data_IF_455985086348
#
_entry.id   IF_455985086348
#
_cell.length_a   1.000
_cell.length_b   1.000
_cell.length_c   1.000
_cell.angle_alpha   90.00
_cell.angle_beta   90.00
_cell.angle_gamma   90.00
#
_symmetry.space_group_name_H-M   'P 1'
#
loop_
_entity.id
_entity.type
_entity.pdbx_description
1 polymer ?
#
# COMPACT_ATOMS: atom_id res chain seq x y z
N UNK A 1 -4.97 24.04 -3.38
CA UNK A 1 -5.12 22.31 -3.18
C UNK A 1 -4.11 22.06 -1.92
N UNK A 2 -3.21 22.62 -1.57
CA UNK A 2 -2.26 22.56 -0.77
C UNK A 2 -1.72 23.61 0.35
N UNK A 3 -1.06 22.86 1.17
CA UNK A 3 -0.80 24.08 2.09
C UNK A 3 1.52 23.55 2.33
N UNK A 4 1.93 24.47 1.89
CA UNK A 4 3.64 23.97 1.35
C UNK A 4 4.22 24.07 2.60
N UNK A 5 5.35 23.26 3.09
CA UNK A 5 5.89 23.12 4.34
C UNK A 5 6.81 24.01 3.92
N UNK A 6 6.88 24.83 5.63
CA UNK A 6 7.98 26.08 5.54
C UNK A 6 7.32 27.50 4.80
N UNK A 7 6.22 27.44 4.60
CA UNK A 7 5.96 28.32 3.58
C UNK A 7 4.08 28.65 3.74
N UNK A 8 3.54 27.94 4.38
CA UNK A 8 2.18 28.25 4.81
C UNK A 8 1.85 28.86 6.19
N UNK A 9 0.91 29.88 6.37
CA UNK A 9 0.66 29.54 7.77
C UNK A 9 0.47 28.68 8.46
N UNK A 10 1.50 28.72 9.73
CA UNK A 10 1.72 27.56 10.64
C UNK A 10 0.31 26.55 11.57
N UNK A 11 -0.87 27.33 12.01
CA UNK A 11 -2.05 26.98 12.30
C UNK A 11 -2.86 25.98 10.95
N UNK A 12 -3.03 27.12 9.71
CA UNK A 12 -3.52 26.13 8.93
C UNK A 12 -2.92 24.82 8.68
N UNK A 13 -1.85 24.83 8.29
CA UNK A 13 -0.47 23.96 8.17
C UNK A 13 -0.94 22.89 9.03
N UNK A 14 -0.52 23.02 10.48
CA UNK A 14 -0.75 21.94 11.52
C UNK A 14 -2.36 21.30 11.14
N UNK A 15 -3.20 22.06 11.06
CA UNK A 15 -4.74 21.77 11.16
C UNK A 15 -4.90 20.76 10.30
N UNK A 16 -4.43 21.20 8.95
CA UNK A 16 -4.69 20.09 7.85
C UNK A 16 -3.37 18.91 8.26
N UNK A 17 -2.42 18.80 8.71
CA UNK A 17 -1.76 17.10 9.21
C UNK A 17 -2.27 17.01 10.15
N UNK A 18 -2.99 17.51 11.26
CA UNK A 18 -4.10 17.01 12.06
C UNK A 18 -5.25 16.00 11.10
N UNK A 19 -5.92 16.50 10.57
CA UNK A 19 -6.91 16.01 9.75
C UNK A 19 -6.61 14.74 8.47
N UNK A 20 -5.26 15.40 8.23
CA UNK A 20 -4.64 14.00 7.59
C UNK A 20 -4.51 12.70 7.95
N UNK A 21 -3.85 13.05 9.13
CA UNK A 21 -3.35 12.17 10.23
C UNK A 21 -5.02 11.14 10.37
N UNK A 22 -6.13 12.04 11.11
CA UNK A 22 -7.43 11.52 11.01
C UNK A 22 -7.83 10.73 9.82
N UNK A 23 -8.20 11.20 8.89
CA UNK A 23 -8.18 10.11 7.56
C UNK A 23 -7.64 8.92 7.76
N UNK A 24 -6.04 9.17 7.73
CA UNK A 24 -5.14 7.86 7.43
C UNK A 24 -5.42 6.68 8.51
N UNK A 25 -5.90 7.33 9.86
CA UNK A 25 -6.31 6.54 11.27
C UNK A 25 -7.38 5.45 10.95
N UNK A 26 -8.41 6.61 10.28
CA UNK A 26 -10.01 6.15 9.84
C UNK A 26 -9.94 4.83 8.75
N UNK A 27 -8.80 5.24 7.76
CA UNK A 27 -8.69 4.14 6.96
C UNK A 27 -7.88 2.46 7.16
N UNK A 28 -7.17 3.47 7.44
CA UNK A 28 -6.57 1.88 8.51
C UNK A 28 -7.54 1.03 9.22
N UNK A 29 -8.12 1.44 10.37
CA UNK A 29 -9.68 0.98 11.14
C UNK A 29 -10.49 0.24 10.07
N UNK A 30 -11.14 1.12 9.31
CA UNK A 30 -11.46 0.33 8.28
C UNK A 30 -10.75 -0.70 7.60
N UNK A 31 -9.62 -1.08 7.07
CA UNK A 31 -9.01 -2.16 6.27
C UNK A 31 -9.09 -3.00 7.21
N UNK A 32 -8.36 -2.69 8.86
CA UNK A 32 -8.66 -3.81 9.82
C UNK A 32 -10.34 -4.83 9.62
N UNK A 33 -10.99 -4.02 9.76
CA UNK A 33 -12.50 -4.53 9.96
C UNK A 33 -12.93 -4.87 8.51
N UNK A 34 -12.49 -4.24 7.48
CA UNK A 34 -12.69 -5.20 6.32
C UNK A 34 -12.56 -6.62 5.62
N UNK A 35 -10.98 -6.95 6.90
CA UNK A 35 -9.93 -7.79 6.41
C UNK A 35 -10.84 -8.97 7.54
N UNK A 36 -11.61 -8.53 8.42
CA UNK A 36 -11.85 -9.45 9.85
C UNK A 36 -13.11 -9.79 8.80
N UNK A 37 -14.11 -9.13 8.44
CA UNK A 37 -15.40 -9.23 7.87
C UNK A 37 -15.07 -10.05 6.42
N UNK A 38 -14.28 -9.89 5.37
CA UNK A 38 -13.93 -10.69 4.26
C UNK A 38 -13.49 -12.26 5.21
N UNK A 39 -12.67 -12.32 5.72
CA UNK A 39 -12.36 -13.62 6.62
C UNK A 39 -13.56 -14.63 7.19
N UNK A 40 -14.68 -13.71 7.72
CA UNK A 40 -15.98 -14.13 8.29
C UNK A 40 -16.66 -14.58 7.50
N UNK A 41 -16.61 -13.91 5.46
CA UNK A 41 -17.46 -14.78 5.15
C UNK A 41 -16.89 -15.51 4.30
N UNK A 42 -15.68 -15.70 4.29
CA UNK A 42 -15.34 -17.02 3.59
C UNK A 42 -15.81 -18.35 3.45
N UNK A 43 -15.58 -18.70 2.21
CA UNK A 43 -16.68 -20.14 2.17
C UNK A 43 -18.03 -20.47 1.97
N UNK A 44 -18.47 -19.11 2.32
CA UNK A 44 -20.17 -19.18 2.10
C UNK A 44 -20.55 -17.65 1.23
N UNK A 45 -19.56 -16.99 1.00
CA UNK A 45 -19.86 -15.75 0.13
C UNK A 45 -18.57 -15.33 -1.03
N UNK A 46 -17.86 -16.25 -1.82
CA UNK A 46 -16.87 -15.56 -2.27
C UNK A 46 -16.56 -14.63 -3.01
N UNK A 47 -17.32 -13.98 -4.00
CA UNK A 47 -17.16 -12.79 -4.06
C UNK A 47 -17.70 -11.56 -3.16
N UNK A 48 -18.39 -11.47 -2.25
CA UNK A 48 -18.22 -10.39 -1.15
C UNK A 48 -16.61 -10.66 -0.20
N UNK A 49 -16.58 -11.89 -0.19
CA UNK A 49 -14.55 -12.36 0.81
C UNK A 49 -14.51 -11.46 -0.38
N UNK A 50 -13.56 -12.08 -1.47
CA UNK A 50 -12.79 -11.38 -2.70
C UNK A 50 -12.75 -9.60 -2.52
N UNK A 51 -14.33 -9.16 -2.93
CA UNK A 51 -14.48 -7.78 -2.47
C UNK A 51 -13.75 -7.15 -1.02
N UNK A 52 -14.20 -7.42 -0.18
CA UNK A 52 -13.75 -6.99 1.50
C UNK A 52 -12.57 -7.43 1.51
N UNK A 53 -12.00 -7.90 0.52
CA UNK A 53 -10.48 -8.40 0.98
C UNK A 53 -9.58 -7.31 0.31
N UNK A 54 -9.96 -7.46 -0.90
CA UNK A 54 -9.51 -5.65 -1.71
C UNK A 54 -9.60 -4.41 -1.34
N UNK A 55 -10.86 -4.45 -0.77
CA UNK A 55 -11.45 -2.94 0.01
C UNK A 55 -10.75 -2.72 1.22
N UNK A 56 -10.21 -3.85 2.23
CA UNK A 56 -9.50 -3.98 3.18
C UNK A 56 -7.78 -3.58 2.44
N UNK A 57 -7.65 -4.12 1.55
CA UNK A 57 -5.92 -3.37 1.03
C UNK A 57 -6.10 -2.53 0.36
N UNK A 58 -7.04 -1.88 -0.13
CA UNK A 58 -7.48 -0.29 -0.89
C UNK A 58 -7.41 0.62 0.42
N UNK A 59 -7.90 0.25 1.53
CA UNK A 59 -8.05 0.71 2.64
C UNK A 59 -6.78 1.25 3.44
N UNK A 60 -6.30 0.18 3.31
CA UNK A 60 -4.74 -0.08 3.82
C UNK A 60 -3.70 0.97 3.39
N UNK A 61 -3.60 1.04 1.82
CA UNK A 61 -2.60 1.77 1.03
C UNK A 61 -3.56 2.94 0.76
N UNK A 62 -4.68 3.59 0.86
CA UNK A 62 -5.19 4.94 0.65
C UNK A 62 -4.20 4.96 2.50
N UNK A 63 -4.51 4.88 3.31
CA UNK A 63 -3.61 5.34 4.66
C UNK A 63 -2.58 5.35 4.57
N UNK A 64 -1.49 3.88 4.55
CA UNK A 64 -0.07 4.23 4.13
C UNK A 64 0.17 5.29 3.12
N UNK A 65 0.18 5.66 1.79
CA UNK A 65 0.29 6.41 1.08
C UNK A 65 0.25 7.77 1.06
N UNK A 66 -1.10 7.59 1.94
CA UNK A 66 -1.97 8.98 2.04
C UNK A 66 -0.83 10.18 3.07
N UNK A 67 -0.44 8.94 4.16
CA UNK A 67 0.22 9.70 5.09
C UNK A 67 1.92 9.92 5.21
N UNK A 68 2.02 9.50 3.64
CA UNK A 68 3.79 9.87 3.40
C UNK A 68 3.41 10.80 2.72
N UNK A 69 2.35 11.54 2.10
CA UNK A 69 2.01 12.13 0.41
C UNK A 69 3.24 13.69 0.95
N UNK A 70 2.88 13.98 2.09
CA UNK A 70 3.74 15.39 2.66
C UNK A 70 4.85 15.30 2.55
N UNK A 71 5.93 14.06 2.85
CA UNK A 71 7.38 13.69 2.41
C UNK A 71 7.38 13.59 1.14
N UNK A 72 6.34 12.84 0.21
CA UNK A 72 6.31 12.96 -1.31
C UNK A 72 6.60 14.12 -2.57
N UNK A 73 5.61 15.24 -1.81
CA UNK A 73 5.26 16.38 -2.39
C UNK A 73 5.78 18.10 -1.77
N UNK A 74 6.12 17.85 -0.61
CA UNK A 74 7.04 19.13 0.53
C UNK A 74 5.69 19.99 0.68
N UNK A 75 4.48 19.03 0.76
CA UNK A 75 3.07 19.83 1.04
C UNK A 75 2.25 18.99 1.82
N UNK A 76 1.48 19.77 2.76
CA UNK A 76 0.12 18.57 3.26
C UNK A 76 -1.12 19.62 2.15
N UNK A 77 -1.74 18.50 1.77
CA UNK A 77 -3.14 18.84 1.09
C UNK A 77 -4.35 19.93 2.51
N UNK A 78 -5.38 20.31 1.93
CA UNK A 78 -5.74 21.22 2.41
C UNK A 78 -6.77 20.21 3.52
N UNK A 79 -7.60 21.01 4.46
CA UNK A 79 -8.35 19.92 5.31
C UNK A 79 -9.49 19.86 4.28
N UNK A 80 -10.43 20.31 3.55
CA UNK A 80 -11.25 20.01 2.75
C UNK A 80 -10.85 19.12 1.27
N UNK A 81 -10.19 19.34 1.10
CA UNK A 81 -9.13 18.11 0.09
C UNK A 81 -9.15 16.47 1.16
N UNK A 82 -8.27 16.73 2.04
CA UNK A 82 -8.32 15.79 2.83
C UNK A 82 -9.67 14.74 2.98
N UNK A 83 -10.64 15.44 3.18
CA UNK A 83 -12.02 14.67 3.27
C UNK A 83 -13.07 14.54 2.42
N UNK A 84 -12.48 15.10 1.68
CA UNK A 84 -13.21 14.76 0.12
C UNK A 84 -12.95 13.81 -0.49
N UNK A 85 -11.15 13.50 -0.26
CA UNK A 85 -10.69 12.53 -0.63
C UNK A 85 -10.96 11.07 0.18
N UNK A 86 -11.30 11.16 1.42
CA UNK A 86 -11.65 10.29 2.00
C UNK A 86 -13.23 9.77 1.37
N UNK A 87 -14.23 11.10 1.19
CA UNK A 87 -15.73 10.74 0.94
C UNK A 87 -15.76 10.10 -0.06
N UNK A 88 -15.08 10.80 -1.07
CA UNK A 88 -14.83 9.71 -2.69
C UNK A 88 -14.53 8.36 -2.83
N UNK A 89 -13.70 7.81 -1.42
CA UNK A 89 -12.88 7.39 -0.88
C UNK A 89 -13.77 5.82 -1.20
N UNK A 90 -15.08 6.26 0.24
CA UNK A 90 -16.16 5.61 0.58
C UNK A 90 -17.20 5.35 -0.47
N UNK A 91 -17.40 6.63 -1.40
CA UNK A 91 -18.76 6.46 -2.28
C UNK A 91 -17.55 5.47 -3.54
N UNK A 92 -16.52 4.96 -3.54
CA UNK A 92 -16.16 3.87 -4.35
C UNK A 92 -16.27 2.82 -3.95
N UNK A 93 -16.53 2.63 -2.57
CA UNK A 93 -16.48 1.48 -1.58
C UNK A 93 -18.42 0.78 -1.66
N UNK A 94 -18.62 1.91 -1.57
CA UNK A 94 -20.29 1.40 -1.66
C UNK A 94 -20.87 1.50 -3.13
N UNK A 95 -19.97 2.49 -4.06
CA UNK A 95 -21.04 2.26 -5.38
C UNK A 95 -20.37 1.15 -5.98
N UNK A 96 -19.15 0.30 -5.98
CA UNK A 96 -18.87 -1.02 -6.30
C UNK A 96 -19.57 -1.76 -6.12
N UNK A 97 -21.26 -1.95 -5.30
CA UNK A 97 -22.55 -2.67 -6.05
C UNK A 97 -22.86 -2.45 -7.23
N UNK A 98 -23.11 -1.34 -7.02
CA UNK A 98 -23.28 -0.68 -8.85
C UNK A 98 -22.79 -0.56 -10.45
N UNK A 99 -21.32 -0.43 -9.83
CA UNK A 99 -20.46 0.09 -10.67
C UNK A 99 -18.42 -0.39 -11.07
N UNK A 100 -18.81 -1.53 -9.94
CA UNK A 100 -17.69 -2.13 -10.01
C UNK A 100 -16.83 -1.25 -9.49
N UNK A 101 -15.38 -1.67 -10.14
CA UNK A 101 -14.01 -0.73 -9.71
C UNK A 101 -14.04 0.87 -10.07
N UNK A 102 -15.25 1.19 -11.01
CA UNK A 102 -15.07 2.13 -12.13
C UNK A 102 -15.91 3.59 -10.90
N UNK A 103 -16.69 3.07 -9.80
CA UNK A 103 -16.67 3.87 -8.43
C UNK A 103 -15.38 4.50 -8.02
N UNK A 104 -14.59 3.72 -8.09
CA UNK A 104 -13.34 4.58 -7.47
C UNK A 104 -12.61 5.91 -8.21
N UNK A 105 -13.00 5.99 -9.16
CA UNK A 105 -12.81 6.84 -10.54
C UNK A 105 -12.50 8.51 -9.54
N UNK A 106 -13.16 8.73 -9.03
CA UNK A 106 -13.58 10.04 -8.13
C UNK A 106 -12.09 10.08 -7.74
N UNK A 107 -12.27 9.29 -6.95
CA UNK A 107 -11.09 8.98 -5.84
C UNK A 107 -9.70 8.51 -6.46
N UNK A 108 -9.44 8.03 -7.43
CA UNK A 108 -8.22 7.80 -8.12
C UNK A 108 -7.69 9.08 -8.90
N UNK A 109 -8.37 10.17 -9.37
CA UNK A 109 -8.44 11.40 -10.69
C UNK A 109 -7.78 12.36 -9.14
N UNK A 110 -8.71 12.51 -8.39
CA UNK A 110 -7.91 13.39 -7.10
C UNK A 110 -6.42 13.15 -6.51
N UNK A 111 -6.62 11.76 -5.95
CA UNK A 111 -5.49 10.97 -5.31
C UNK A 111 -4.37 11.63 -6.47
N UNK A 112 -4.36 11.06 -7.61
CA UNK A 112 -3.13 11.39 -8.84
C UNK A 112 -3.12 12.73 -8.91
N UNK A 113 -3.93 14.01 -8.75
CA UNK A 113 -3.71 15.14 -8.62
C UNK A 113 -2.95 15.74 -7.75
N UNK A 114 -3.29 15.33 -6.60
CA UNK A 114 -2.17 15.31 -5.12
C UNK A 114 -0.65 14.89 -5.50
N UNK A 115 -0.60 13.68 -6.03
CA UNK A 115 0.46 13.11 -6.27
C UNK A 115 1.46 14.18 -7.44
N UNK A 116 0.65 14.18 -8.44
CA UNK A 116 1.27 15.25 -9.82
C UNK A 116 2.26 16.34 -9.39
N UNK A 117 1.86 17.37 -8.15
CA UNK A 117 2.58 18.17 -7.28
C UNK A 117 3.85 17.95 -7.30
N UNK A 118 4.23 16.84 -6.42
CA UNK A 118 5.74 16.22 -6.73
C UNK A 118 6.42 15.80 -8.31
N UNK A 119 5.68 15.86 -8.90
CA UNK A 119 6.45 15.86 -10.47
C UNK A 119 7.33 16.64 -10.97
N UNK A 120 7.01 18.14 -10.53
CA UNK A 120 8.16 19.09 -10.84
C UNK A 120 8.79 19.62 -10.05
N UNK A 121 9.47 18.96 -8.61
CA UNK A 121 10.02 18.81 -7.98
C UNK A 121 11.05 18.60 -7.85
N UNK A 122 11.41 18.01 -6.66
CA UNK A 122 12.66 17.50 -6.57
C UNK A 122 13.16 15.88 -7.20
N UNK A 123 14.12 15.07 -7.56
CA UNK A 123 14.01 13.86 -8.10
C UNK A 123 13.56 12.50 -6.90
N UNK A 124 13.84 13.32 -5.72
CA UNK A 124 12.89 12.48 -5.22
C UNK A 124 11.31 12.27 -4.96
N UNK A 125 10.63 12.80 -5.75
CA UNK A 125 9.37 13.06 -6.09
C UNK A 125 9.06 11.75 -7.53
N UNK A 126 9.83 11.50 -8.20
CA UNK A 126 9.85 10.79 -9.51
C UNK A 126 8.85 9.64 -9.02
N UNK A 127 9.44 8.51 -7.66
CA UNK A 127 8.74 7.11 -7.67
C UNK A 127 6.71 7.59 -7.88
N UNK A 128 6.62 8.66 -7.72
CA UNK A 128 5.21 9.43 -7.67
C UNK A 128 4.56 8.77 -8.60
N UNK A 129 4.73 8.57 -10.13
CA UNK A 129 4.59 8.34 -11.30
C UNK A 129 4.03 7.02 -10.89
N UNK A 130 4.54 6.18 -10.47
CA UNK A 130 4.38 4.54 -10.17
C UNK A 130 3.06 4.43 -9.73
N UNK A 131 2.58 5.13 -8.43
CA UNK A 131 1.79 5.27 -7.56
C UNK A 131 0.38 6.08 -8.05
N UNK A 132 0.65 6.91 -9.05
CA UNK A 132 -0.18 7.85 -9.74
C UNK A 132 -0.65 6.38 -10.91
N UNK A 133 0.07 6.07 -11.74
CA UNK A 133 0.05 4.81 -13.08
C UNK A 133 -0.94 3.63 -12.31
N UNK A 134 -0.70 3.10 -10.75
CA UNK A 134 -1.26 2.28 -10.00
C UNK A 134 -3.16 2.88 -9.90
N UNK A 135 -3.16 4.13 -9.57
CA UNK A 135 -4.53 4.44 -9.12
C UNK A 135 -4.92 4.99 -10.53
N UNK A 136 -4.40 5.71 -11.63
CA UNK A 136 -5.08 5.26 -12.58
C UNK A 136 -5.77 4.15 -13.45
N UNK A 137 -5.07 3.00 -12.77
CA UNK A 137 -5.34 1.46 -13.34
C UNK A 137 -6.69 1.21 -12.53
N UNK A 138 -6.88 1.53 -11.66
CA UNK A 138 -7.91 1.25 -10.31
C UNK A 138 -9.07 1.26 -11.27
N UNK A 139 -9.68 1.83 -11.30
CA UNK A 139 -11.16 1.97 -12.12
C UNK A 139 -11.15 1.31 -13.69
N UNK A 140 -10.57 1.13 -14.02
CA UNK A 140 -9.75 0.05 -15.05
C UNK A 140 -10.03 -1.98 -14.50
N UNK A 141 -9.95 -1.92 -13.48
CA UNK A 141 -9.85 -3.47 -13.53
C UNK A 141 -11.42 -3.71 -12.83
N UNK A 142 -11.21 -5.20 -14.00
CA UNK A 142 -12.33 -6.06 -14.16
C UNK A 142 -12.90 -7.31 -13.07
N UNK A 143 -11.71 -7.69 -12.14
CA UNK A 143 -11.41 -8.80 -11.39
C UNK A 143 -10.75 -7.89 -10.19
N UNK A 144 -10.88 -8.41 -9.12
CA UNK A 144 -10.56 -8.50 -7.37
C UNK A 144 -8.57 -8.41 -7.78
N UNK A 145 -8.40 -9.33 -8.45
CA UNK A 145 -7.02 -9.42 -8.56
C UNK A 145 -6.24 -8.34 -9.63
N UNK A 146 -7.27 -8.00 -10.69
CA UNK A 146 -6.89 -6.84 -11.28
C UNK A 146 -6.68 -5.49 -10.59
N UNK A 147 -7.59 -5.10 -9.18
CA UNK A 147 -7.69 -3.97 -8.55
C UNK A 147 -6.22 -4.79 -7.65
N UNK A 148 -5.67 -5.85 -7.26
CA UNK A 148 -4.90 -5.84 -6.37
C UNK A 148 -3.69 -5.62 -7.19
N UNK A 149 -3.41 -5.49 -8.45
CA UNK A 149 -2.37 -4.94 -9.50
C UNK A 149 -2.58 -4.00 -9.81
N UNK A 150 -3.33 -2.80 -9.25
CA UNK A 150 -3.39 -1.30 -9.76
C UNK A 150 -2.92 -0.31 -8.66
N UNK A 151 -3.63 0.07 -7.82
CA UNK A 151 -2.95 1.08 -6.87
C UNK A 151 -1.99 0.61 -5.25
N UNK A 152 -2.85 -0.69 -5.18
CA UNK A 152 -1.73 -1.26 -3.69
C UNK A 152 -0.37 -2.11 -4.60
N UNK A 153 -0.05 -2.41 -5.79
CA UNK A 153 0.85 -3.03 -6.18
C UNK A 153 2.02 -1.93 -6.53
N UNK A 154 1.16 -1.04 -7.31
CA UNK A 154 2.15 0.08 -7.75
C UNK A 154 2.63 0.86 -6.33
N UNK A 155 1.88 1.24 -5.43
CA UNK A 155 2.33 1.95 -4.35
C UNK A 155 3.51 1.06 -3.73
N UNK A 156 3.65 -0.10 -3.47
CA UNK A 156 4.69 -1.13 -3.04
C UNK A 156 5.84 -0.96 -3.69
N UNK A 157 5.69 -1.31 -4.98
CA UNK A 157 6.78 -0.38 -6.26
C UNK A 157 7.35 0.62 -6.22
N UNK A 158 6.69 2.07 -6.05
CA UNK A 158 7.10 3.27 -5.55
C UNK A 158 7.74 2.99 -4.44
N UNK A 159 7.02 2.44 -3.05
CA UNK A 159 8.19 2.77 -1.95
C UNK A 159 9.31 1.56 -1.77
N UNK A 160 8.96 0.40 -2.58
CA UNK A 160 10.42 0.03 -2.88
C UNK A 160 11.45 0.53 -3.15
N UNK A 161 11.11 0.96 -4.37
CA UNK A 161 11.80 1.77 -5.51
C UNK A 161 12.57 2.61 -4.81
N UNK A 162 11.58 3.74 -3.71
CA UNK A 162 12.23 4.75 -2.92
C UNK A 162 13.24 4.62 -1.73
N UNK A 163 12.92 2.77 -1.49
CA UNK A 163 13.78 2.72 0.02
C UNK A 163 14.74 2.19 -0.87
N UNK A 164 15.50 0.95 -1.74
CA UNK A 164 16.42 0.45 -2.42
C UNK A 164 17.47 1.87 -2.72
N UNK A 165 16.89 2.45 -3.84
CA UNK A 165 17.83 2.84 -4.26
C UNK A 165 18.56 4.17 -2.84
N UNK A 166 17.68 4.36 -2.39
CA UNK A 166 18.06 5.26 -1.09
C UNK A 166 19.37 4.19 -0.61
N UNK A 167 18.98 3.10 0.04
CA UNK A 167 20.04 1.57 0.55
C UNK A 167 21.17 2.04 -0.15
N UNK A 168 20.80 1.65 -1.15
CA UNK A 168 22.20 2.09 -2.49
C UNK A 168 23.23 2.77 -3.08
N UNK A 169 22.50 3.78 -1.99
CA UNK A 169 22.70 5.00 -2.45
C UNK A 169 22.96 5.96 -3.99
N UNK A 170 21.95 5.56 -4.46
CA UNK A 170 21.82 5.80 -5.95
C UNK A 170 20.73 7.25 -6.33
N UNK A 171 21.02 7.97 -7.14
CA UNK A 171 20.07 9.16 -7.16
C UNK A 171 19.31 8.49 -8.05
N UNK A 172 17.78 9.24 -7.49
CA UNK A 172 16.53 8.92 -8.19
C UNK A 172 16.58 9.62 -8.96
N UNK A 173 16.32 8.77 -10.64
CA UNK A 173 15.92 10.00 -11.86
C UNK A 173 14.57 9.68 -12.78
N UNK A 174 14.37 10.60 -13.46
CA UNK A 174 12.81 10.35 -14.01
C UNK A 174 13.15 9.50 -15.07
N UNK A 175 13.83 9.08 -15.67
CA UNK A 175 14.22 8.03 -16.88
C UNK A 175 13.87 6.46 -16.25
N UNK A 176 14.00 6.20 -14.98
CA UNK A 176 14.35 5.34 -14.13
C UNK A 176 12.89 4.60 -13.68
N UNK A 177 12.40 6.12 -13.02
CA UNK A 177 10.63 5.76 -12.75
C UNK A 177 9.77 5.78 -13.50
N UNK A 178 10.17 6.10 -14.41
CA UNK A 178 9.34 6.14 -15.96
C UNK A 178 9.39 4.46 -16.52
N UNK A 179 10.37 4.07 -16.61
CA UNK A 179 10.62 2.64 -16.84
C UNK A 179 10.14 1.78 -16.32
N UNK A 180 10.56 1.89 -14.94
CA UNK A 180 9.77 1.52 -14.00
C UNK A 180 8.10 1.55 -13.88
N UNK A 181 7.50 2.38 -14.38
CA UNK A 181 6.18 2.60 -14.59
C UNK A 181 5.56 2.17 -15.88
N UNK A 182 6.33 2.52 -17.09
CA UNK A 182 6.32 2.14 -18.57
C UNK A 182 6.10 0.05 -18.31
N UNK A 183 7.37 -0.37 -17.76
CA UNK A 183 6.85 -1.91 -17.30
C UNK A 183 5.61 -2.55 -16.56
N UNK A 184 6.07 -1.75 -15.38
CA UNK A 184 4.61 -1.80 -14.54
C UNK A 184 3.13 -1.87 -15.28
N UNK A 185 2.97 -0.83 -16.12
CA UNK A 185 1.34 -0.52 -17.13
C UNK A 185 2.14 -2.25 -18.04
N UNK A 186 2.58 -2.15 -18.78
CA UNK A 186 3.25 -3.14 -19.67
C UNK A 186 2.60 -4.62 -19.04
N UNK A 187 2.83 -4.63 -18.04
CA UNK A 187 2.58 -6.30 -17.06
C UNK A 187 1.35 -5.88 -16.97
N UNK A 188 0.78 -5.29 -16.27
CA UNK A 188 -0.57 -5.01 -16.28
C UNK A 188 -1.70 -5.42 -17.54
N UNK A 189 -1.03 -4.44 -18.58
CA UNK A 189 -2.08 -4.90 -19.67
C UNK A 189 -1.78 -6.71 -19.91
N UNK A 190 -0.50 -7.26 -19.85
CA UNK A 190 -0.16 -8.52 -20.10
C UNK A 190 -1.45 -9.27 -19.20
N UNK A 191 -1.18 -9.13 -18.00
CA UNK A 191 -2.53 -9.78 -17.42
C UNK A 191 -4.00 -9.72 -17.14
N UNK A 192 -4.08 -8.47 -18.52
CA UNK A 192 -5.73 -8.78 -18.83
C UNK A 192 -5.94 -9.72 -19.95
N UNK A 193 -4.72 -10.13 -20.66
CA UNK A 193 -4.56 -11.67 -21.72
C UNK A 193 -4.18 -12.42 -21.20
N UNK A 194 -4.20 -12.98 -19.89
CA UNK A 194 -4.18 -13.99 -19.28
C UNK A 194 -2.40 -14.45 -18.27
N UNK A 195 -1.55 -13.32 -18.80
CA UNK A 195 -0.52 -13.11 -18.24
C UNK A 195 0.22 -12.35 -17.23
N UNK A 196 -0.39 -13.17 -15.80
CA UNK A 196 -0.15 -12.68 -14.92
C UNK A 196 0.87 -13.00 -14.15
N UNK A 197 1.96 -13.82 -14.43
CA UNK A 197 3.44 -13.96 -14.34
C UNK A 197 4.29 -12.48 -14.71
N UNK A 198 3.54 -11.99 -15.77
CA UNK A 198 4.43 -10.59 -15.68
C UNK A 198 4.25 -9.62 -14.96
N UNK A 199 3.76 -9.44 -13.96
CA UNK A 199 4.23 -8.63 -12.67
C UNK A 199 5.49 -8.84 -12.33
N UNK A 200 6.02 -10.30 -12.27
CA UNK A 200 7.61 -9.98 -12.51
C UNK A 200 8.30 -8.77 -12.96
N UNK A 201 8.01 -8.21 -14.01
CA UNK A 201 8.85 -7.60 -14.66
C UNK A 201 9.11 -6.07 -13.80
N UNK A 202 8.17 -5.57 -13.48
CA UNK A 202 8.65 -4.01 -12.26
C UNK A 202 9.96 -5.01 -11.32
N UNK A 203 9.59 -6.09 -10.54
CA UNK A 203 10.39 -6.69 -9.55
C UNK A 203 11.94 -7.13 -10.23
N UNK A 204 11.72 -7.42 -11.36
CA UNK A 204 12.98 -7.61 -12.57
C UNK A 204 13.52 -6.31 -12.30
N UNK A 205 13.07 -5.48 -13.22
CA UNK A 205 13.35 -4.01 -13.38
C UNK A 205 14.28 -3.64 -12.10
N UNK A 206 13.63 -3.62 -10.76
CA UNK A 206 13.99 -2.54 -9.76
C UNK A 206 14.89 -3.47 -9.17
N UNK A 207 15.14 -4.95 -9.34
CA UNK A 207 16.26 -6.20 -9.11
C UNK A 207 17.78 -5.77 -9.96
N UNK A 208 17.51 -5.26 -10.82
CA UNK A 208 18.61 -5.01 -11.81
C UNK A 208 19.37 -3.50 -11.40
N UNK A 209 18.10 -2.61 -11.04
CA UNK A 209 18.66 -0.96 -10.62
C UNK A 209 19.15 -0.87 -9.00
N UNK A 210 18.49 -1.60 -8.08
CA UNK A 210 19.17 -1.96 -6.75
C UNK A 210 18.48 -3.19 -6.49
N UNK A 211 19.70 -4.13 -6.31
CA UNK A 211 19.25 -5.72 -5.64
C UNK A 211 19.25 -5.37 -4.08
N UNK A 212 18.29 -6.77 -3.40
CA UNK A 212 18.16 -6.22 -1.65
C UNK A 212 18.68 -6.76 -1.36
N UNK A 213 19.18 -6.38 -0.56
CA UNK A 213 20.42 -6.43 0.49
C UNK A 213 19.69 -7.40 2.00
N UNK A 214 19.94 -8.55 1.80
CA UNK A 214 19.31 -9.91 2.92
C UNK A 214 19.51 -9.66 4.10
N UNK A 215 20.10 -8.06 4.50
CA UNK A 215 20.93 -8.38 5.70
C UNK A 215 19.98 -8.08 6.79
N UNK A 216 18.53 -7.83 6.37
CA UNK A 216 17.59 -7.33 7.32
C UNK A 216 16.00 -7.94 6.85
N UNK A 217 14.93 -7.44 8.28
CA UNK A 217 13.69 -8.36 7.94
C UNK A 217 13.34 -7.31 6.56
N UNK A 218 13.17 -5.75 6.22
CA UNK A 218 13.08 -5.44 4.96
C UNK A 218 13.66 -6.30 3.75
N UNK A 219 14.87 -6.51 3.93
CA UNK A 219 15.13 -6.89 2.97
C UNK A 219 15.13 -8.12 2.38
N UNK A 220 14.33 -9.11 3.12
CA UNK A 220 14.46 -10.52 3.24
C UNK A 220 12.70 -10.49 2.64
N UNK A 221 12.00 -9.30 3.60
CA UNK A 221 10.25 -9.53 2.96
C UNK A 221 10.05 -8.58 1.39
N UNK A 222 11.55 -7.74 1.08
CA UNK A 222 11.32 -7.13 -0.13
C UNK A 222 11.58 -8.31 -1.23
N UNK A 223 12.58 -8.86 -0.72
CA UNK A 223 13.15 -10.00 -1.81
C UNK A 223 12.13 -11.00 -1.99
N UNK A 224 11.70 -11.49 -1.24
CA UNK A 224 10.49 -12.52 -1.19
C UNK A 224 9.37 -12.39 -1.99
N UNK A 225 8.64 -11.11 -1.57
CA UNK A 225 7.91 -10.41 -2.27
C UNK A 225 8.23 -10.20 -3.59
N UNK A 226 9.17 -9.28 -4.64
CA UNK A 226 9.63 -9.43 -5.75
C UNK A 226 9.51 -10.82 -6.45
N UNK A 227 9.38 -12.03 -5.82
CA UNK A 227 9.10 -13.30 -6.35
C UNK A 227 7.83 -14.03 -6.24
N UNK A 228 7.46 -14.04 -5.03
CA UNK A 228 5.75 -14.26 -4.98
C UNK A 228 4.85 -14.21 -5.74
N UNK A 229 4.71 -12.64 -6.26
CA UNK A 229 4.14 -12.07 -6.97
C UNK A 229 4.11 -12.49 -8.29
N UNK A 230 5.37 -13.22 -8.88
CA UNK A 230 5.14 -14.02 -10.18
C UNK A 230 4.07 -15.09 -10.07
N UNK A 231 4.04 -15.92 -9.02
CA UNK A 231 3.66 -16.99 -8.94
C UNK A 231 2.04 -17.03 -8.48
N UNK A 232 1.56 -15.33 -8.72
CA UNK A 232 0.08 -14.99 -9.53
C UNK A 232 -0.68 -16.06 -10.43
N UNK A 233 -0.18 -16.56 -11.32
CA UNK A 233 -0.64 -17.97 -12.35
C UNK A 233 -1.09 -18.78 -11.34
N UNK A 234 -0.51 -18.95 -10.39
CA UNK A 234 -1.07 -20.51 -9.06
C UNK A 234 -2.33 -19.78 -8.00
N UNK A 235 -2.47 -18.62 -8.36
CA UNK A 235 -3.51 -18.65 -7.30
C UNK A 235 -3.57 -16.57 -6.64
N UNK A 236 -4.93 -16.06 -6.59
CA UNK A 236 -4.67 -15.06 -5.84
C UNK A 236 -3.97 -15.26 -4.39
N UNK A 237 -4.38 -15.66 -3.67
CA UNK A 237 -3.39 -16.12 -2.17
C UNK A 237 -2.25 -16.15 -2.67
N UNK A 238 -1.45 -16.47 -3.49
CA UNK A 238 0.03 -16.10 -3.71
C UNK A 238 0.17 -14.68 -3.73
N UNK A 239 -0.21 -13.61 -4.15
CA UNK A 239 -0.38 -12.29 -4.12
C UNK A 239 -0.53 -11.54 -2.96
N UNK A 240 -2.09 -12.12 -2.31
CA UNK A 240 -2.20 -11.65 -0.76
C UNK A 240 -1.47 -11.80 -0.05
N UNK A 241 -0.46 -13.16 0.38
CA UNK A 241 -0.06 -13.10 1.45
C UNK A 241 1.68 -12.78 0.93
N UNK A 242 1.88 -12.03 -0.45
CA UNK A 242 2.84 -11.85 -0.59
C UNK A 242 3.03 -10.25 0.25
N UNK A 243 1.71 -9.68 -0.15
CA UNK A 243 1.30 -8.34 0.27
C UNK A 243 1.66 -8.27 1.93
N UNK A 244 1.01 -9.29 2.45
CA UNK A 244 1.20 -9.39 3.89
C UNK A 244 2.19 -9.37 4.43
N UNK A 245 3.67 -10.24 3.62
CA UNK A 245 5.25 -10.03 4.07
C UNK A 245 5.66 -8.57 3.63
N UNK A 246 5.94 -8.30 2.85
CA UNK A 246 6.09 -7.13 2.30
C UNK A 246 5.67 -6.05 3.59
N UNK A 247 3.95 -6.09 4.00
CA UNK A 247 3.65 -4.74 4.64
C UNK A 247 4.13 -5.22 6.06
N UNK A 248 4.54 -6.07 6.34
CA UNK A 248 4.73 -6.82 7.28
C UNK A 248 6.36 -6.30 7.99
N UNK A 249 7.27 -6.20 6.60
CA UNK A 249 8.53 -5.70 6.39
C UNK A 249 8.75 -4.07 5.95
N UNK A 250 8.01 -3.48 5.98
CA UNK A 250 7.81 -2.19 5.67
C UNK A 250 6.35 -1.58 6.01
N UNK A 251 5.42 -1.78 6.03
CA UNK A 251 3.99 -0.66 6.18
C UNK A 251 3.93 -0.73 7.54
N UNK A 252 3.70 -1.88 8.29
CA UNK A 252 3.70 -2.02 9.59
C UNK A 252 4.89 -1.78 10.67
N UNK A 253 6.08 -1.79 10.82
CA UNK A 253 6.69 -1.23 11.47
C UNK A 253 7.43 0.34 11.46
N UNK A 254 6.97 0.97 10.26
CA UNK A 254 7.64 2.39 9.94
C UNK A 254 6.41 3.25 9.86
N UNK A 255 5.04 2.48 9.76
CA UNK A 255 3.91 3.66 8.92
C UNK A 255 2.88 3.87 9.91
N UNK A 256 2.44 2.19 10.83
CA UNK A 256 1.54 2.32 11.84
C UNK A 256 1.51 2.88 13.13
N UNK A 257 2.87 3.16 13.25
CA UNK A 257 3.29 4.04 14.42
C UNK A 257 2.81 5.43 14.26
N UNK A 258 3.47 5.67 13.01
CA UNK A 258 3.10 7.17 12.85
C UNK A 258 1.74 7.65 12.46
N UNK A 259 0.84 6.37 11.72
CA UNK A 259 -0.57 6.56 11.17
C UNK A 259 -1.01 7.05 12.72
N UNK A 260 -0.40 6.16 13.91
CA UNK A 260 -1.32 6.49 15.27
C UNK A 260 -0.73 7.35 16.25
N UNK A 261 -0.06 8.28 15.90
CA UNK A 261 0.81 8.91 16.94
C UNK A 261 1.70 8.09 17.71
N UNK A 262 2.41 7.49 17.53
CA UNK A 262 3.12 6.84 18.93
C UNK A 262 4.60 6.48 18.31
N UNK A 263 5.32 6.22 19.39
CA UNK A 263 6.67 5.83 19.26
C UNK A 263 7.00 4.20 18.40
N UNK A 264 7.55 4.03 17.50
CA UNK A 264 8.29 3.18 16.66
C UNK A 264 8.20 1.92 17.89
N UNK A 265 7.49 1.24 18.16
CA UNK A 265 8.32 -0.17 18.70
C UNK A 265 9.63 -0.69 17.87
N UNK A 266 10.12 -1.54 18.71
CA UNK A 266 11.30 -2.35 17.93
C UNK A 266 10.59 -3.66 17.43
N UNK A 267 10.74 -3.88 16.37
CA UNK A 267 10.27 -5.10 15.75
C UNK A 267 11.23 -5.57 14.95
N UNK A 268 11.74 -7.16 15.59
CA UNK A 268 12.73 -7.30 14.80
C UNK A 268 12.32 -8.61 13.64
N UNK A 269 12.53 -9.83 13.47
CA UNK A 269 12.16 -10.92 12.46
C UNK A 269 10.77 -11.34 12.65
N UNK A 270 10.30 -11.03 13.38
CA UNK A 270 9.11 -11.93 13.99
C UNK A 270 7.86 -11.52 13.16
N UNK A 271 7.54 -10.29 12.42
CA UNK A 271 6.73 -10.05 11.75
C UNK A 271 6.76 -10.26 10.15
N UNK A 272 7.98 -10.26 9.63
CA UNK A 272 8.30 -11.06 8.66
C UNK A 272 8.35 -12.61 8.38
N UNK A 273 8.85 -13.46 9.20
CA UNK A 273 8.53 -14.86 9.99
C UNK A 273 7.31 -15.09 10.16
N UNK A 274 6.90 -14.51 10.89
CA UNK A 274 5.06 -14.73 11.02
C UNK A 274 4.27 -15.09 9.77
N UNK A 275 4.08 -13.54 9.06
CA UNK A 275 3.74 -13.78 7.57
C UNK A 275 4.29 -14.82 6.42
N UNK A 276 5.36 -14.76 6.25
CA UNK A 276 6.16 -15.98 5.79
C UNK A 276 5.59 -17.19 6.04
N UNK A 277 5.69 -17.56 7.37
CA UNK A 277 4.98 -19.13 7.65
C UNK A 277 3.49 -19.00 7.63
N UNK A 278 2.60 -17.85 7.49
CA UNK A 278 1.36 -17.96 7.05
C UNK A 278 1.07 -17.79 5.86
N UNK A 279 1.82 -17.25 4.96
CA UNK A 279 2.42 -17.59 3.73
C UNK A 279 2.18 -18.73 3.37
N UNK A 280 3.22 -19.65 3.61
CA UNK A 280 3.60 -21.21 3.32
C UNK A 280 2.29 -22.13 3.67
N UNK A 281 1.78 -21.98 5.11
CA UNK A 281 0.48 -22.60 5.26
C UNK A 281 -0.54 -22.42 4.72
N UNK A 282 -1.31 -21.01 4.21
CA UNK A 282 -1.97 -20.96 3.16
C UNK A 282 -1.58 -21.65 1.61
N UNK A 283 -0.62 -21.66 1.36
CA UNK A 283 -0.57 -22.48 0.11
C UNK A 283 -0.28 -23.71 0.00
N UNK A 284 -0.75 -24.10 1.36
CA UNK A 284 -0.22 -26.14 1.21
C UNK A 284 -1.83 -26.00 1.73
N UNK A 285 -2.85 -25.51 1.68
CA UNK A 285 -3.64 -25.93 2.28
C UNK A 285 -4.34 -25.55 3.66
N UNK A 286 -3.57 -25.60 4.30
CA UNK A 286 -3.42 -25.30 5.86
C UNK A 286 -4.48 -24.18 6.70
N UNK A 287 -5.63 -23.77 5.79
CA UNK A 287 -6.34 -23.06 5.73
C UNK A 287 -6.34 -22.00 7.24
N UNK A 288 -6.90 -22.60 8.17
CA UNK A 288 -7.48 -22.11 9.30
C UNK A 288 -6.01 -21.66 10.37
N UNK A 289 -5.26 -22.27 9.96
CA UNK A 289 -3.70 -22.06 10.50
C UNK A 289 -2.96 -20.57 9.76
N UNK A 290 -3.24 -20.50 8.84
CA UNK A 290 -2.51 -19.23 8.34
C UNK A 290 -3.44 -18.74 8.67
N UNK A 291 -4.46 -18.28 8.82
CA UNK A 291 -5.66 -17.29 9.31
C UNK A 291 -5.33 -17.01 10.68
N UNK A 292 -5.18 -18.05 11.44
CA UNK A 292 -5.09 -17.82 12.87
C UNK A 292 -3.84 -16.80 13.05
N UNK A 293 -2.31 -17.36 12.26
CA UNK A 293 -1.63 -16.42 12.57
C UNK A 293 -1.36 -15.02 12.22
N UNK A 294 -2.26 -14.98 11.07
CA UNK A 294 -2.69 -13.54 10.28
C UNK A 294 -3.54 -12.75 11.47
N UNK A 295 -4.28 -13.41 12.21
CA UNK A 295 -4.84 -12.65 13.45
C UNK A 295 -3.73 -12.40 14.42
N UNK A 296 -3.56 -13.34 14.82
CA UNK A 296 -2.18 -13.12 16.14
C UNK A 296 -1.33 -11.96 15.84
N UNK A 297 -0.58 -12.01 14.46
CA UNK A 297 0.29 -10.65 14.21
C UNK A 297 -0.74 -9.94 13.99
N UNK A 298 -1.76 -9.49 13.26
CA UNK A 298 -2.13 -8.05 13.60
C UNK A 298 -2.96 -7.79 15.18
N UNK A 299 -3.37 -8.66 16.30
CA UNK A 299 -3.44 -8.05 17.25
C UNK A 299 -1.68 -7.79 17.93
N UNK A 300 -0.92 -8.69 17.67
CA UNK A 300 0.40 -8.35 18.31
C UNK A 300 0.44 -7.03 17.77
N UNK A 301 0.86 -6.83 16.21
CA UNK A 301 1.12 -5.18 16.27
C UNK A 301 0.22 -4.32 16.73
N UNK A 302 -0.62 -4.39 16.92
CA UNK A 302 -2.38 -3.46 17.77
C UNK A 302 -1.50 -3.26 19.24
N UNK A 303 -1.37 -4.58 19.54
CA UNK A 303 -0.80 -4.34 20.94
C UNK A 303 0.77 -3.94 21.53
N UNK A 304 1.19 -4.03 20.95
CA UNK A 304 2.67 -3.69 20.59
C UNK A 304 2.70 -1.46 19.96
N UNK A 305 2.24 -1.48 19.71
CA UNK A 305 1.99 -0.16 19.15
C UNK A 305 0.87 0.87 20.14
N UNK A 306 0.08 -0.16 20.49
CA UNK A 306 -0.57 0.58 21.45
C UNK A 306 0.04 1.04 23.07
N UNK A 307 1.02 0.30 22.99
CA UNK A 307 1.26 0.11 24.33
C UNK A 307 2.75 1.14 24.29
N UNK A 308 3.02 1.54 23.28
CA UNK A 308 4.37 2.64 22.89
C UNK A 308 3.49 3.95 23.49
N UNK A 309 4.78 4.89 23.63
CA UNK A 309 3.86 6.04 24.42
C UNK A 309 3.45 6.78 23.46
N UNK A 310 2.52 7.64 22.91
CA UNK A 310 1.89 8.37 22.56
C UNK A 310 2.58 10.04 21.92
N UNK A 311 3.14 10.61 20.94
CA UNK A 311 3.55 11.78 20.54
C UNK A 311 3.07 12.83 19.85
N UNK A 312 2.87 14.35 20.20
CA UNK A 312 3.71 14.57 21.27
C UNK A 312 3.03 13.96 22.78
N UNK A 313 3.73 13.62 23.96
CA UNK A 313 3.66 12.79 25.01
C UNK A 313 2.01 13.83 25.74
N UNK A 314 1.17 13.21 26.74
CA UNK A 314 0.64 14.63 27.23
C UNK A 314 0.69 14.95 28.28
#
# INVERSE_FOLDING_TARGET
MWHVIGKSDESAFFKATLDLVLSTRIALFLSGALFILGVSTAGHMQQLHGYLMIAGLLAFYHAVMYMQLPGFINATPRRVVTWLLLALFFLGLIGYISFGYLAYLPYSLLHIVLYLRGLWGKPTYYPNVITAAGLFLLPLSTSHLDAVFSFPLASVYSLLYRIELSRARKRFTAPSALLLTALYLAAYVATKVGLSWAMALPSLALTLYARPRLNDAYGIGAFFFRWAIALAPLGAHFVYMAFAVVMSALCVPYFIPAILYRQVPNYKWELVATAAVAFLLRNIEVMWASALLTIALVIYVAVRSLREKYYPPL
#
